data_IF_342333724165
#
_entry.id   IF_342333724165
#
_cell.length_a   1.000
_cell.length_b   1.000
_cell.length_c   1.000
_cell.angle_alpha   90.00
_cell.angle_beta   90.00
_cell.angle_gamma   90.00
#
_symmetry.space_group_name_H-M   'P 1'
#
loop_
_entity.id
_entity.type
_entity.pdbx_description
1 polymer ?
#
# COMPACT_ATOMS: atom_id res chain seq x y z
N UNK A 1 -2.69 -2.43 -14.02
CA UNK A 1 -2.43 -1.18 -12.64
C UNK A 1 -3.21 -0.59 -12.65
N UNK A 2 -4.16 -0.14 -11.48
CA UNK A 2 -4.36 1.51 -11.31
C UNK A 2 -3.64 2.55 -10.60
N UNK A 3 -3.55 3.75 -11.00
CA UNK A 3 -3.54 4.53 -10.25
C UNK A 3 -3.45 4.77 -8.47
N UNK A 4 -4.76 4.25 -8.16
CA UNK A 4 -4.73 4.18 -6.82
C UNK A 4 -4.34 3.23 -6.21
N UNK A 5 -3.61 2.46 -6.80
CA UNK A 5 -2.75 0.84 -6.10
C UNK A 5 -1.25 1.59 -5.70
N UNK A 6 -0.87 2.21 -6.75
CA UNK A 6 0.35 2.80 -6.86
C UNK A 6 0.10 4.29 -5.49
N UNK A 7 -0.68 5.04 -5.64
CA UNK A 7 -0.69 5.97 -4.65
C UNK A 7 -0.55 5.23 -3.08
N UNK A 8 -1.86 3.77 -2.58
CA UNK A 8 -1.46 3.54 -1.23
C UNK A 8 -0.52 3.06 -1.47
N UNK A 9 0.24 1.99 -1.96
CA UNK A 9 1.91 1.91 -1.63
C UNK A 9 2.66 3.07 -1.50
N UNK A 10 2.80 3.83 -1.94
CA UNK A 10 3.18 5.30 -2.08
C UNK A 10 3.08 6.02 -0.56
N UNK A 11 1.68 6.03 -0.14
CA UNK A 11 1.34 6.49 1.43
C UNK A 11 1.56 6.14 2.68
N UNK A 12 2.05 4.56 2.47
CA UNK A 12 2.12 3.81 3.47
C UNK A 12 3.97 3.86 3.74
N UNK A 13 4.70 3.90 2.75
CA UNK A 13 5.75 3.70 2.36
C UNK A 13 6.46 5.08 2.73
N UNK A 14 7.43 4.79 3.68
CA UNK A 14 8.37 6.09 4.13
C UNK A 14 9.09 6.58 2.58
N UNK A 15 9.33 8.11 2.28
CA UNK A 15 10.01 8.52 1.12
C UNK A 15 11.70 8.09 1.25
N UNK A 16 12.13 7.62 2.31
CA UNK A 16 13.33 6.48 2.53
C UNK A 16 13.57 5.69 1.74
N UNK A 17 12.55 4.85 1.84
CA UNK A 17 11.68 3.63 1.09
C UNK A 17 11.90 3.45 -0.27
N UNK A 18 11.52 4.30 -0.46
CA UNK A 18 11.16 4.43 -2.26
C UNK A 18 12.37 5.05 -2.41
N UNK A 19 12.97 5.96 -2.24
CA UNK A 19 14.37 6.20 -2.55
C UNK A 19 15.36 5.01 -2.62
N UNK A 20 15.13 4.18 -1.74
CA UNK A 20 16.39 3.37 -1.78
C UNK A 20 15.43 2.07 -2.65
N UNK A 21 14.39 1.85 -3.09
CA UNK A 21 13.94 1.60 -3.96
C UNK A 21 13.96 1.63 -5.29
N UNK A 22 14.11 2.59 -5.59
CA UNK A 22 14.22 3.24 -6.50
C UNK A 22 15.91 3.37 -6.75
N UNK A 23 16.64 3.87 -6.49
CA UNK A 23 18.42 3.17 -6.57
C UNK A 23 18.46 2.14 -6.95
N UNK A 24 18.36 0.89 -6.30
CA UNK A 24 18.22 -0.47 -6.08
C UNK A 24 18.02 -0.97 -7.93
N UNK A 25 16.93 -0.27 -8.03
CA UNK A 25 16.05 -0.36 -9.38
C UNK A 25 16.78 0.11 -10.50
N UNK A 26 17.87 1.68 -10.56
CA UNK A 26 18.51 1.96 -11.04
C UNK A 26 19.75 1.33 -11.63
N UNK A 27 20.39 1.16 -10.32
CA UNK A 27 21.21 0.11 -10.53
C UNK A 27 21.69 -0.75 -11.13
N UNK A 28 20.51 -1.65 -11.67
CA UNK A 28 19.91 -2.73 -12.51
C UNK A 28 20.22 -2.59 -13.96
N UNK A 29 19.81 -1.17 -14.10
CA UNK A 29 18.96 -0.92 -15.71
C UNK A 29 18.77 0.56 -15.46
N UNK A 30 18.93 1.47 -16.21
CA UNK A 30 18.60 2.91 -16.25
C UNK A 30 17.80 3.11 -17.93
N UNK A 31 16.47 3.12 -17.17
CA UNK A 31 15.22 3.17 -18.24
C UNK A 31 15.48 4.15 -19.19
N UNK A 32 15.85 3.93 -20.72
CA UNK A 32 15.84 4.73 -21.77
C UNK A 32 14.74 4.68 -22.56
N UNK A 33 13.36 3.94 -22.30
CA UNK A 33 12.65 3.56 -23.16
C UNK A 33 11.45 3.52 -22.41
N UNK A 34 9.77 3.03 -23.11
CA UNK A 34 9.18 2.84 -22.22
C UNK A 34 8.73 1.21 -21.77
N UNK A 35 9.17 0.73 -22.42
CA UNK A 35 9.48 -0.73 -22.24
C UNK A 35 10.33 -0.86 -20.42
N UNK A 36 11.56 -0.58 -20.93
CA UNK A 36 12.34 -0.44 -19.81
C UNK A 36 11.28 0.56 -18.48
N UNK A 37 11.15 1.55 -18.45
CA UNK A 37 10.58 2.29 -17.84
C UNK A 37 9.66 0.89 -17.16
N UNK A 38 8.98 0.49 -17.59
CA UNK A 38 7.59 -0.62 -17.01
C UNK A 38 8.69 -1.80 -16.44
N UNK A 39 9.88 -2.18 -16.63
CA UNK A 39 10.57 -3.38 -15.92
C UNK A 39 11.18 -2.21 -14.68
N UNK A 40 12.01 -1.74 -14.76
CA UNK A 40 12.00 -0.45 -13.83
C UNK A 40 10.98 -0.18 -12.47
N UNK A 41 9.74 0.07 -13.21
CA UNK A 41 8.90 -0.10 -11.66
C UNK A 41 8.34 -1.26 -11.77
N UNK A 42 8.09 -1.82 -12.16
CA UNK A 42 8.44 -3.63 -11.29
C UNK A 42 9.28 -3.93 -10.68
N UNK A 43 10.74 -3.47 -10.81
CA UNK A 43 11.64 -3.54 -9.79
C UNK A 43 11.30 -3.04 -8.46
N UNK A 44 10.57 -1.64 -8.43
CA UNK A 44 10.86 -1.00 -7.58
C UNK A 44 9.51 -1.18 -6.23
N UNK A 45 8.20 -1.95 -7.45
CA UNK A 45 7.38 -2.44 -6.68
C UNK A 45 7.87 -4.06 -5.75
N UNK A 46 8.67 -4.75 -6.17
CA UNK A 46 9.20 -5.87 -6.01
C UNK A 46 10.42 -5.66 -4.70
N UNK A 47 11.06 -4.82 -4.67
CA UNK A 47 11.74 -4.02 -3.55
C UNK A 47 10.66 -3.63 -2.37
N UNK A 48 10.09 -2.73 -2.49
CA UNK A 48 8.88 -2.13 -1.85
C UNK A 48 8.10 -3.18 -1.25
N UNK A 49 7.95 -4.57 -1.51
CA UNK A 49 7.10 -5.68 -1.36
C UNK A 49 7.51 -6.32 -0.51
N UNK A 50 9.13 -6.46 -0.83
CA UNK A 50 9.88 -7.44 0.27
C UNK A 50 10.04 -6.73 1.68
N UNK A 51 10.43 -5.73 1.76
CA UNK A 51 10.29 -4.54 2.94
C UNK A 51 9.34 -4.73 4.31
N UNK A 52 8.63 -5.53 3.54
CA UNK A 52 7.18 -5.88 4.27
C UNK A 52 6.66 -3.90 5.33
N UNK A 53 5.63 -4.10 4.14
CA UNK A 53 4.67 -3.05 4.68
C UNK A 53 4.06 -3.91 5.22
N UNK A 54 4.41 -4.00 6.64
CA UNK A 54 3.05 -4.54 7.94
C UNK A 54 1.71 -3.87 6.96
N UNK A 55 0.68 -4.47 6.97
CA UNK A 55 -0.34 -4.26 6.90
C UNK A 55 -0.49 -3.95 8.40
N UNK A 56 -0.74 -2.12 8.71
CA UNK A 56 -1.22 -1.92 9.73
C UNK A 56 -2.89 -2.25 10.33
N UNK A 57 -2.66 -3.23 10.91
CA UNK A 57 -4.14 -4.05 11.47
C UNK A 57 -4.68 -2.55 12.40
N UNK A 58 -5.63 -2.12 11.59
CA UNK A 58 -6.94 -0.65 11.94
C UNK A 58 -6.85 -1.56 13.39
N UNK A 59 -6.05 -1.33 14.12
CA UNK A 59 -6.88 -0.96 15.93
C UNK A 59 -7.22 0.51 15.82
N UNK A 60 -8.49 0.74 14.37
CA UNK A 60 -9.57 1.21 15.06
C UNK A 60 -10.94 1.08 14.34
N UNK A 61 -11.43 0.28 14.56
CA UNK A 61 -13.04 0.37 14.82
C UNK A 61 -13.61 -0.65 16.02
N UNK A 62 -13.45 -0.60 17.19
CA UNK A 62 -14.19 -0.81 18.13
C UNK A 62 -15.64 -0.74 17.56
N UNK A 63 -16.50 -1.79 16.67
CA UNK A 63 -17.98 -2.05 16.51
C UNK A 63 -18.86 -1.49 18.00
N UNK A 64 -18.82 -0.15 18.34
CA UNK A 64 -19.98 -0.30 19.32
C UNK A 64 -21.55 -0.36 18.41
N UNK A 65 -21.84 -0.96 18.15
CA UNK A 65 -22.91 -1.69 17.66
C UNK A 65 -24.52 -1.40 19.02
N UNK A 66 -24.44 -0.03 19.70
CA UNK A 66 -25.59 0.44 19.99
C UNK A 66 -27.24 0.45 18.87
N UNK A 67 -26.95 -1.42 19.03
CA UNK A 67 -28.43 -1.39 18.16
C UNK A 67 -29.53 -0.63 19.72
N UNK A 68 -30.04 0.50 18.96
CA UNK A 68 -31.21 0.94 19.75
C UNK A 68 -32.47 0.37 18.97
N UNK A 69 -33.15 -0.62 19.65
CA UNK A 69 -34.19 -1.50 19.03
C UNK A 69 -34.72 -1.56 20.48
N UNK A 70 -35.86 -0.94 21.03
CA UNK A 70 -36.78 -1.19 20.96
C UNK A 70 -38.08 -1.86 21.45
N UNK A 71 -38.70 -1.79 22.68
CA UNK A 71 -39.50 -2.39 23.46
C UNK A 71 -40.23 -3.48 22.31
N UNK A 72 -40.52 -4.51 23.08
CA UNK A 72 -41.97 -5.28 23.34
C UNK A 72 -42.43 -5.37 24.81
N UNK A 73 -43.46 -4.61 25.32
CA UNK A 73 -44.23 -5.06 26.09
C UNK A 73 -45.32 -5.94 25.32
N UNK A 74 -45.87 -7.24 26.19
CA UNK A 74 -47.06 -8.07 26.81
C UNK A 74 -46.54 -9.16 27.31
N UNK A 75 -46.77 -9.57 28.46
CA UNK A 75 -47.54 -10.47 29.13
C UNK A 75 -48.35 -10.38 30.56
#
# INVERSE_FOLDING_TARGET
MTLRHFQRLTTDTSERDIRHAMSKALMVEVPRDRKAFGRFYCRVLRELGRLDVTPFEDHNRASTRKTSAGSPAAA
#
